data_IF_051815039002
#
_entry.id   IF_051815039002
#
_cell.length_a   1.000
_cell.length_b   1.000
_cell.length_c   1.000
_cell.angle_alpha   90.00
_cell.angle_beta   90.00
_cell.angle_gamma   90.00
#
_symmetry.space_group_name_H-M   'P 1'
#
loop_
_entity.id
_entity.type
_entity.pdbx_description
1 polymer ?
#
# COMPACT_ATOMS: atom_id res chain seq x y z
N UNK A 1 43.40 15.17 18.38
CA UNK A 1 42.17 15.39 17.74
C UNK A 1 42.37 14.96 16.31
N UNK A 2 41.88 13.94 15.93
CA UNK A 2 41.41 13.42 14.32
C UNK A 2 40.61 11.82 15.07
N UNK A 3 39.14 12.51 14.68
CA UNK A 3 37.94 11.94 14.56
C UNK A 3 38.09 11.44 13.21
N UNK A 4 38.20 10.21 12.55
CA UNK A 4 37.45 9.77 11.59
C UNK A 4 36.14 8.95 11.69
N UNK A 5 35.15 9.25 11.46
CA UNK A 5 33.98 8.73 11.49
C UNK A 5 33.81 8.05 10.14
N UNK A 6 34.10 6.77 10.78
CA UNK A 6 33.97 5.81 9.10
C UNK A 6 32.38 5.51 9.23
N UNK A 7 31.49 6.18 8.69
CA UNK A 7 30.07 5.56 9.08
C UNK A 7 29.94 4.86 7.64
N UNK A 8 30.06 3.82 7.81
CA UNK A 8 29.48 2.60 6.72
C UNK A 8 28.42 2.65 6.97
N UNK A 9 27.65 2.83 5.95
CA UNK A 9 25.78 2.17 6.27
C UNK A 9 25.94 0.57 6.43
N UNK A 10 25.68 0.45 7.91
CA UNK A 10 25.48 -1.10 7.53
C UNK A 10 24.00 -1.71 7.02
N UNK A 11 24.22 -2.40 6.00
CA UNK A 11 23.34 -3.57 5.37
C UNK A 11 22.24 -3.84 6.10
N UNK A 12 21.11 -3.12 6.09
CA UNK A 12 19.62 -3.46 6.41
C UNK A 12 19.56 -4.77 6.54
N UNK A 13 19.19 -5.57 7.61
CA UNK A 13 18.75 -7.02 7.84
C UNK A 13 17.24 -7.14 7.46
N UNK A 14 16.85 -8.47 7.32
CA UNK A 14 16.17 -9.03 6.52
C UNK A 14 15.42 -8.74 5.86
N UNK A 15 14.46 -7.82 4.68
CA UNK A 15 13.38 -8.33 4.58
C UNK A 15 12.56 -9.55 4.69
N UNK A 16 11.71 -9.53 5.79
CA UNK A 16 10.60 -10.74 5.97
C UNK A 16 9.95 -11.15 4.66
N UNK A 17 10.21 -11.13 3.18
CA UNK A 17 9.37 -11.03 2.56
C UNK A 17 10.02 -12.04 1.25
N UNK A 18 9.55 -13.37 1.28
CA UNK A 18 10.77 -14.36 0.54
C UNK A 18 10.62 -13.38 -1.01
N UNK A 19 12.12 -13.06 -1.47
CA UNK A 19 11.52 -12.81 -2.92
C UNK A 19 11.74 -13.60 -4.07
N UNK A 20 10.61 -13.79 -4.10
CA UNK A 20 10.15 -14.55 -5.60
C UNK A 20 11.70 -14.83 -6.10
N UNK A 21 12.30 -15.94 -6.53
CA UNK A 21 13.32 -15.68 -7.91
C UNK A 21 12.85 -15.50 -8.99
N UNK A 22 13.48 -14.64 -9.76
CA UNK A 22 13.23 -14.27 -11.24
C UNK A 22 13.14 -15.29 -11.43
N UNK A 23 12.81 -15.49 -13.29
CA UNK A 23 12.27 -16.09 -13.92
C UNK A 23 14.20 -16.66 -14.65
N UNK A 24 15.03 -15.92 -14.88
CA UNK A 24 16.22 -15.94 -15.34
C UNK A 24 16.57 -17.18 -14.06
N UNK A 25 16.30 -16.32 -12.49
CA UNK A 25 16.82 -17.15 -11.14
C UNK A 25 16.78 -18.98 -11.52
N UNK A 26 15.18 -19.04 -11.69
CA UNK A 26 14.63 -20.22 -11.76
C UNK A 26 15.11 -21.51 -13.21
N UNK A 27 15.55 -20.45 -13.96
CA UNK A 27 16.27 -21.02 -15.26
C UNK A 27 15.65 -21.23 -16.74
N UNK A 28 16.88 -21.95 -17.75
CA UNK A 28 15.14 -21.55 -18.79
C UNK A 28 14.57 -22.80 -19.03
N UNK A 29 14.40 -23.73 -18.45
CA UNK A 29 13.54 -24.96 -19.11
C UNK A 29 11.90 -23.90 -17.69
N UNK A 30 11.88 -23.30 -17.41
CA UNK A 30 10.92 -22.49 -16.56
C UNK A 30 10.19 -21.53 -17.53
N UNK A 31 11.13 -20.37 -18.11
CA UNK A 31 11.10 -19.42 -18.78
C UNK A 31 10.37 -19.96 -20.60
N UNK A 32 10.89 -21.43 -20.97
CA UNK A 32 10.46 -22.00 -21.69
C UNK A 32 8.89 -22.45 -21.72
N UNK A 33 8.50 -22.66 -20.14
CA UNK A 33 7.70 -23.17 -19.73
C UNK A 33 6.22 -21.94 -19.82
N UNK A 34 6.82 -21.22 -19.22
CA UNK A 34 6.06 -20.06 -19.10
C UNK A 34 6.05 -19.00 -20.04
N UNK A 35 6.82 -18.90 -20.86
CA UNK A 35 6.91 -17.64 -21.98
C UNK A 35 7.54 -16.24 -20.86
N UNK A 36 8.13 -16.30 -19.53
CA UNK A 36 8.74 -15.79 -18.60
C UNK A 36 9.58 -14.83 -19.55
N UNK A 37 9.73 -13.34 -19.44
CA UNK A 37 10.95 -12.84 -19.62
C UNK A 37 11.96 -13.29 -18.04
N UNK A 38 12.78 -12.27 -18.21
CA UNK A 38 14.28 -12.77 -17.37
C UNK A 38 13.66 -11.97 -16.03
N UNK A 39 12.92 -11.01 -16.12
CA UNK A 39 12.24 -10.37 -14.89
C UNK A 39 11.65 -10.83 -14.20
N UNK A 40 10.93 -11.63 -14.34
CA UNK A 40 9.26 -12.13 -14.35
C UNK A 40 9.23 -13.17 -12.63
N UNK A 41 8.65 -12.13 -11.51
CA UNK A 41 8.62 -12.84 -10.36
C UNK A 41 7.43 -13.47 -10.01
N UNK A 42 6.62 -13.17 -11.06
CA UNK A 42 5.16 -13.62 -10.89
C UNK A 42 5.47 -15.80 -10.66
N UNK A 43 4.49 -16.09 -9.80
CA UNK A 43 4.89 -17.30 -9.64
C UNK A 43 3.89 -18.17 -10.43
N UNK A 44 3.83 -18.49 -11.81
CA UNK A 44 2.97 -19.33 -12.24
C UNK A 44 2.69 -20.81 -12.14
N UNK A 45 3.51 -21.08 -10.95
CA UNK A 45 2.70 -22.09 -10.60
C UNK A 45 1.92 -22.95 -9.38
N UNK A 46 1.76 -21.28 -9.22
CA UNK A 46 0.60 -20.97 -7.65
C UNK A 46 -1.00 -20.63 -8.72
N UNK A 47 -1.76 -20.19 -7.66
CA UNK A 47 -3.47 -20.02 -7.69
C UNK A 47 -3.23 -18.73 -8.67
N UNK A 48 -2.41 -17.98 -8.78
CA UNK A 48 -2.43 -16.81 -9.64
C UNK A 48 -2.05 -16.74 -11.05
N UNK A 49 -1.33 -17.81 -11.42
CA UNK A 49 -0.29 -18.33 -12.52
C UNK A 49 -0.93 -18.60 -13.60
N UNK A 50 -1.51 -16.83 -14.17
CA UNK A 50 -1.89 -16.53 -15.71
C UNK A 50 -0.98 -16.64 -16.73
N UNK A 51 -1.40 -17.26 -17.99
CA UNK A 51 -0.47 -17.67 -19.21
C UNK A 51 -0.79 -16.18 -19.34
N UNK A 52 0.69 -15.69 -20.07
CA UNK A 52 0.81 -14.04 -20.75
C UNK A 52 0.84 -13.00 -19.88
N UNK A 53 0.97 -13.44 -18.62
CA UNK A 53 0.60 -12.18 -17.15
C UNK A 53 2.27 -12.40 -16.65
N UNK A 54 3.28 -11.37 -16.63
CA UNK A 54 4.40 -11.10 -16.15
C UNK A 54 4.44 -9.77 -15.18
N UNK A 55 5.66 -10.44 -14.40
CA UNK A 55 5.35 -8.63 -13.55
C UNK A 55 6.98 -8.99 -12.23
N UNK A 56 7.46 -8.11 -12.09
CA UNK A 56 8.35 -7.90 -11.03
C UNK A 56 7.98 -8.29 -9.56
N UNK A 57 8.93 -8.73 -8.66
CA UNK A 57 8.73 -8.45 -7.68
C UNK A 57 7.57 -6.53 -7.33
N UNK A 58 6.82 -6.40 -6.15
CA UNK A 58 6.47 -5.12 -5.79
C UNK A 58 7.74 -4.85 -4.79
N UNK A 59 7.87 -3.04 -4.48
CA UNK A 59 8.28 -2.90 -3.96
C UNK A 59 7.31 -2.10 -2.78
N UNK A 60 7.39 -2.10 -1.76
CA UNK A 60 6.18 -2.05 -0.58
C UNK A 60 7.17 -1.27 0.60
N UNK A 61 6.79 -0.60 1.53
CA UNK A 61 6.30 0.39 2.14
C UNK A 61 6.57 -0.57 3.69
N UNK A 62 7.19 -0.30 4.70
CA UNK A 62 7.30 -1.25 5.85
C UNK A 62 6.07 -1.33 6.59
N UNK A 63 5.44 0.33 6.48
CA UNK A 63 4.04 0.30 7.22
C UNK A 63 2.85 -0.64 6.94
N UNK A 64 2.11 -1.07 7.44
CA UNK A 64 1.33 -1.60 6.96
C UNK A 64 -0.28 -0.93 6.63
N UNK A 65 -1.62 -1.00 6.25
CA UNK A 65 -2.83 0.18 5.93
C UNK A 65 -2.90 0.62 7.09
N UNK A 66 -3.49 2.02 7.03
CA UNK A 66 -3.86 2.62 7.72
C UNK A 66 -5.27 3.44 8.23
N UNK A 67 -5.70 2.09 7.29
CA UNK A 67 -7.12 2.60 7.16
C UNK A 67 -7.87 2.13 8.33
N UNK A 68 -8.78 2.94 9.54
CA UNK A 68 -9.53 3.14 10.19
C UNK A 68 -10.05 2.43 10.90
N UNK A 69 -10.72 1.94 9.74
CA UNK A 69 -11.46 0.71 9.47
C UNK A 69 -11.45 -0.35 8.45
N UNK A 70 -10.74 -1.38 8.29
CA UNK A 70 -10.39 -2.25 7.26
C UNK A 70 -9.24 -3.41 7.88
N UNK A 71 -9.13 -4.65 7.47
CA UNK A 71 -8.09 -5.36 7.50
C UNK A 71 -6.36 -4.59 7.41
N UNK A 72 -5.81 -4.85 8.42
CA UNK A 72 -4.91 -4.18 8.60
C UNK A 72 -3.11 -4.42 8.31
N UNK A 73 -3.27 -5.59 7.24
CA UNK A 73 -2.40 -6.63 6.72
C UNK A 73 -2.04 -6.45 5.57
N UNK A 74 -2.00 -5.26 5.14
CA UNK A 74 -1.34 -4.86 3.80
C UNK A 74 -0.52 -3.69 3.76
N UNK A 75 0.45 -3.79 2.91
CA UNK A 75 1.39 -2.63 2.93
C UNK A 75 0.44 -1.25 2.69
N UNK A 76 0.69 -0.21 3.04
CA UNK A 76 0.43 1.15 2.81
C UNK A 76 0.49 1.48 1.68
N UNK A 77 1.44 1.52 0.44
CA UNK A 77 1.23 1.36 -0.57
C UNK A 77 2.49 0.12 -0.90
N UNK A 78 2.63 -0.20 -2.56
CA UNK A 78 3.25 -1.47 -3.02
C UNK A 78 3.14 -0.74 -4.57
N UNK A 79 4.38 -0.90 -5.17
CA UNK A 79 4.19 -1.04 -6.61
C UNK A 79 5.16 -1.88 -7.13
N UNK A 80 4.49 -2.41 -8.46
CA UNK A 80 5.29 -3.37 -9.40
C UNK A 80 5.05 -2.96 -10.95
N UNK A 81 5.72 -3.28 -12.13
CA UNK A 81 5.88 -3.68 -13.21
C UNK A 81 4.90 -4.80 -13.36
N UNK A 82 4.09 -4.34 -14.53
CA UNK A 82 2.90 -5.63 -14.78
C UNK A 82 2.73 -5.70 -16.57
N UNK A 83 3.04 -6.47 -16.82
CA UNK A 83 3.58 -6.69 -18.53
C UNK A 83 2.47 -7.89 -18.98
N UNK A 84 1.21 -7.04 -19.37
CA UNK A 84 0.17 -7.71 -20.35
C UNK A 84 0.48 -8.48 -21.81
N UNK A 85 0.75 -10.09 -21.84
CA UNK A 85 1.40 -10.42 -22.96
C UNK A 85 0.27 -11.35 -23.50
N UNK A 86 -1.03 -12.16 -23.43
CA UNK A 86 -1.89 -12.60 -23.37
C UNK A 86 -2.18 -12.69 -24.83
N UNK A 87 -2.27 -13.13 -25.68
CA UNK A 87 -2.27 -13.55 -27.33
C UNK A 87 -1.66 -11.98 -27.91
N UNK A 88 -0.53 -11.70 -27.87
CA UNK A 88 -0.13 -10.50 -27.91
C UNK A 88 -0.86 -9.71 -29.75
N UNK A 89 -0.98 -10.92 -30.12
CA UNK A 89 -1.25 -10.70 -31.83
C UNK A 89 -2.51 -10.28 -31.68
N UNK A 90 -3.51 -10.88 -30.84
CA UNK A 90 -4.95 -9.87 -30.69
C UNK A 90 -5.07 -8.28 -30.01
N UNK A 91 -4.34 -8.60 -28.77
CA UNK A 91 -4.13 -8.25 -27.87
C UNK A 91 -3.77 -6.79 -27.67
N UNK A 92 -2.48 -7.34 -28.17
CA UNK A 92 -0.91 -6.60 -28.16
C UNK A 92 -0.21 -6.77 -27.09
N UNK A 93 0.72 -6.15 -26.75
CA UNK A 93 1.82 -6.04 -25.54
C UNK A 93 1.42 -4.92 -24.74
N UNK A 94 1.36 -5.00 -23.36
CA UNK A 94 1.64 -4.46 -23.00
C UNK A 94 2.03 -3.87 -21.73
N UNK A 95 2.73 -2.57 -21.65
CA UNK A 95 3.52 -2.66 -20.47
C UNK A 95 3.16 -1.62 -19.28
N UNK A 96 2.35 -2.04 -17.97
CA UNK A 96 2.14 -1.26 -16.89
C UNK A 96 2.83 -1.09 -16.05
N UNK A 97 2.58 -0.17 -14.51
CA UNK A 97 2.89 0.11 -13.44
C UNK A 97 1.46 0.38 -12.50
N UNK A 98 1.85 -1.07 -12.01
CA UNK A 98 1.13 -1.36 -10.57
C UNK A 98 1.09 -0.57 -9.61
N UNK A 99 0.39 0.78 -8.99
CA UNK A 99 0.54 1.10 -7.95
C UNK A 99 -0.55 0.77 -6.33
N UNK A 100 -0.46 0.04 -5.50
CA UNK A 100 -1.32 -0.14 -4.51
C UNK A 100 -1.39 0.31 -3.78
N UNK A 101 -2.73 1.27 -2.91
CA UNK A 101 -2.77 1.89 -2.07
C UNK A 101 -3.62 1.13 -1.33
N UNK A 102 -3.53 0.63 -0.01
CA UNK A 102 -4.30 -0.33 1.00
C UNK A 102 -4.85 -1.09 -0.20
N UNK A 103 -5.75 -1.78 -0.23
CA UNK A 103 -6.78 -2.44 -0.81
C UNK A 103 -7.39 -2.13 -2.42
N UNK A 104 -6.48 -0.97 -2.42
CA UNK A 104 -7.16 -0.38 -3.82
C UNK A 104 -5.28 -0.61 -5.10
N UNK A 105 -6.17 -1.07 -6.20
CA UNK A 105 -4.86 -0.48 -7.57
C UNK A 105 -4.74 0.41 -8.21
N UNK A 106 -4.62 0.90 -8.39
CA UNK A 106 -4.32 1.94 -9.76
C UNK A 106 -3.34 0.89 -10.99
N UNK A 107 -3.90 1.05 -12.11
CA UNK A 107 -3.27 0.48 -13.26
C UNK A 107 -2.58 2.32 -13.92
N UNK A 108 -1.19 2.17 -14.12
CA UNK A 108 -0.56 3.60 -14.68
C UNK A 108 0.08 3.15 -15.86
N UNK A 109 0.53 3.81 -17.02
CA UNK A 109 1.18 4.07 -17.76
C UNK A 109 2.34 4.79 -17.21
N UNK A 110 3.08 4.43 -17.75
CA UNK A 110 4.73 5.16 -17.17
C UNK A 110 4.69 6.39 -17.27
N UNK A 111 4.16 7.22 -17.94
CA UNK A 111 4.25 8.47 -18.09
C UNK A 111 3.01 9.15 -17.15
N UNK A 112 1.73 8.43 -16.81
CA UNK A 112 0.69 8.90 -15.75
C UNK A 112 1.61 9.01 -14.56
N UNK A 113 2.40 7.44 -13.88
CA UNK A 113 3.21 7.50 -13.07
C UNK A 113 4.15 8.26 -12.82
N UNK A 114 4.36 9.54 -13.79
CA UNK A 114 5.31 10.46 -13.66
C UNK A 114 4.77 11.31 -12.92
N UNK A 115 3.41 11.50 -13.01
CA UNK A 115 2.70 12.64 -13.14
C UNK A 115 2.59 12.35 -11.59
N UNK A 116 1.78 11.23 -11.08
CA UNK A 116 1.54 10.43 -9.58
C UNK A 116 2.49 10.66 -8.77
N UNK A 117 3.86 10.54 -9.60
CA UNK A 117 4.96 10.54 -8.70
C UNK A 117 5.42 12.58 -8.31
N UNK A 118 4.79 12.86 -9.03
CA UNK A 118 4.92 14.43 -8.80
C UNK A 118 4.05 15.19 -7.83
N UNK A 119 2.95 14.82 -8.13
CA UNK A 119 1.57 15.12 -7.32
C UNK A 119 1.89 14.87 -5.68
N UNK A 120 2.50 13.10 -5.42
CA UNK A 120 2.94 12.87 -4.14
C UNK A 120 3.87 12.87 -3.58
N UNK A 121 5.02 13.83 -4.29
CA UNK A 121 6.08 14.68 -3.62
C UNK A 121 5.62 15.75 -3.50
N UNK A 122 4.55 17.05 -3.92
CA UNK A 122 3.97 17.88 -3.75
C UNK A 122 3.49 17.84 -2.46
N UNK A 123 2.23 16.89 -2.32
CA UNK A 123 1.24 15.89 -1.11
C UNK A 123 2.45 16.11 -0.01
N UNK A 124 3.31 15.05 0.05
CA UNK A 124 4.07 15.29 1.20
C UNK A 124 4.76 16.25 1.94
N UNK A 125 4.80 17.70 1.26
CA UNK A 125 4.92 18.66 1.72
C UNK A 125 4.09 19.25 2.53
N UNK A 126 2.82 19.22 1.74
CA UNK A 126 1.61 19.68 2.70
C UNK A 126 0.99 19.03 4.10
N UNK A 127 1.05 17.96 3.63
CA UNK A 127 1.44 16.37 4.49
C UNK A 127 1.82 17.17 5.79
N UNK A 128 3.30 17.31 5.75
CA UNK A 128 3.88 17.97 6.59
C UNK A 128 3.36 19.25 7.49
N UNK A 129 2.76 20.09 6.75
CA UNK A 129 2.57 21.53 7.41
C UNK A 129 1.06 20.90 7.96
N UNK A 130 0.28 19.95 7.78
CA UNK A 130 -1.15 19.12 8.38
C UNK A 130 -0.32 18.60 9.50
N UNK A 131 0.82 17.87 9.43
CA UNK A 131 1.35 16.86 10.73
C UNK A 131 1.15 18.08 11.80
N UNK A 132 2.39 19.28 11.49
CA UNK A 132 2.63 20.43 12.16
C UNK A 132 1.06 21.19 12.97
N UNK A 133 0.03 21.27 11.65
CA UNK A 133 -1.46 21.91 12.40
C UNK A 133 -2.23 20.79 13.35
N UNK A 134 -2.11 19.33 13.26
CA UNK A 134 -2.71 18.16 13.99
C UNK A 134 -2.31 18.48 15.56
N UNK A 135 -0.45 18.85 15.83
CA UNK A 135 0.23 18.86 16.83
C UNK A 135 -0.05 20.05 17.49
N UNK A 136 -0.01 20.92 16.80
CA UNK A 136 -0.63 22.61 17.52
C UNK A 136 -2.41 22.18 18.43
N UNK A 137 -3.20 21.63 17.50
CA UNK A 137 -4.56 21.92 18.35
C UNK A 137 -4.48 20.62 18.74
N UNK A 138 -3.90 19.28 18.87
CA UNK A 138 -3.97 18.59 19.71
C UNK A 138 -3.40 18.80 20.87
N UNK A 139 -2.87 20.27 20.94
CA UNK A 139 -1.59 20.19 22.14
C UNK A 139 -2.79 20.45 23.77
N UNK A 140 -4.09 20.74 22.77
CA UNK A 140 -4.93 21.17 24.24
C UNK A 140 -6.40 19.72 24.16
N UNK A 141 -5.96 18.35 23.29
CA UNK A 141 -6.51 17.41 23.53
C UNK A 141 -6.79 16.86 24.87
N UNK A 142 -7.96 16.47 25.46
CA UNK A 142 -8.26 15.71 26.74
C UNK A 142 -8.85 14.52 26.78
N UNK A 143 -8.73 13.82 27.03
CA UNK A 143 -9.39 12.42 27.35
C UNK A 143 -10.70 12.96 27.91
N UNK A 144 -11.93 12.81 27.41
CA UNK A 144 -13.46 12.95 27.91
C UNK A 144 -13.58 11.94 29.35
N UNK A 145 -14.51 12.79 30.50
CA UNK A 145 -15.20 12.11 31.97
C UNK A 145 -15.71 10.84 31.42
N UNK A 146 -15.77 10.12 31.42
CA UNK A 146 -15.83 8.91 31.14
C UNK A 146 -17.54 8.44 32.31
N UNK A 147 -17.67 8.73 32.83
CA UNK A 147 -18.78 9.00 33.73
C UNK A 147 -20.15 10.40 33.45
N UNK A 148 -19.17 11.39 32.89
CA UNK A 148 -19.76 12.46 32.12
C UNK A 148 -20.97 11.91 31.05
N UNK A 149 -19.45 10.57 30.04
CA UNK A 149 -20.16 10.39 29.20
C UNK A 149 -21.72 9.25 29.11
N UNK A 150 -21.16 8.50 30.24
CA UNK A 150 -22.10 7.53 30.83
C UNK A 150 -23.46 8.60 31.02
N UNK A 151 -23.60 9.44 32.01
CA UNK A 151 -24.99 10.14 32.34
C UNK A 151 -25.59 10.49 31.12
N UNK A 152 -24.66 11.15 30.27
CA UNK A 152 -25.19 11.98 28.52
C UNK A 152 -25.56 10.97 27.86
N UNK A 153 -25.34 9.76 27.63
CA UNK A 153 -25.81 8.83 27.01
C UNK A 153 -27.09 8.41 27.44
N UNK A 154 -27.19 8.29 28.24
CA UNK A 154 -28.64 7.54 29.52
C UNK A 154 -29.25 8.85 29.50
N UNK A 155 -29.12 10.27 29.67
CA UNK A 155 -30.14 11.21 29.08
C UNK A 155 -30.44 11.41 27.45
N UNK A 156 -29.56 11.34 26.92
CA UNK A 156 -29.70 11.09 25.29
C UNK A 156 -31.14 9.41 25.49
N UNK A 157 -30.63 8.73 25.57
CA UNK A 157 -31.71 7.48 25.51
C UNK A 157 -32.98 7.92 25.88
N UNK A 158 -33.06 8.51 27.31
CA UNK A 158 -34.35 9.03 27.65
C UNK A 158 -35.36 9.58 27.11
N UNK A 159 -34.74 10.72 26.08
CA UNK A 159 -35.14 11.94 25.03
C UNK A 159 -35.40 11.26 24.43
N UNK A 160 -34.37 10.25 23.20
CA UNK A 160 -35.76 9.20 22.33
C UNK A 160 -36.36 8.39 22.86
N UNK A 161 -36.37 7.37 23.31
CA UNK A 161 -37.59 7.13 24.09
C UNK A 161 -38.75 7.99 24.81
N UNK A 162 -38.47 9.08 25.28
CA UNK A 162 -39.86 9.86 25.52
C UNK A 162 -40.35 10.33 23.83
N UNK A 163 -39.72 10.45 22.92
CA UNK A 163 -40.34 10.74 21.91
C UNK A 163 -40.59 10.03 21.24
N UNK A 164 -40.23 8.64 21.19
CA UNK A 164 -40.84 7.43 20.76
C UNK A 164 -42.61 7.36 20.79
N UNK A 165 -42.43 7.19 22.17
CA UNK A 165 -43.47 6.64 23.06
C UNK A 165 -44.59 7.98 22.58
N UNK A 166 -43.94 9.02 22.01
CA UNK A 166 -45.13 10.19 21.96
C UNK A 166 -45.80 9.85 20.11
N UNK A 167 -44.80 9.20 19.56
CA UNK A 167 -45.30 9.26 17.88
C UNK A 167 -46.11 7.35 17.59
N UNK A 168 -46.33 6.69 19.27
CA UNK A 168 -46.55 5.73 19.10
C UNK A 168 -48.00 5.71 19.73
#
# INVERSE_FOLDING_TARGET
MKTTDDTTPTPSGPSSGGCSLSADERGPEWMARYGCPPFCQLDHAGADGEPGWHSTAPIETRMRDIDAEGPADVPFLSAQVVVHNDRPQAYGRHTKLWLHYGLTTGELTAARAREVLTEMRGFCAELEAVVDDVEVIGADDFEGDPEVARLDREAEDRRIRAISERRS
#
